data_IF_153382668370
#
_entry.id   IF_153382668370
#
_cell.length_a   1.000
_cell.length_b   1.000
_cell.length_c   1.000
_cell.angle_alpha   90.00
_cell.angle_beta   90.00
_cell.angle_gamma   90.00
#
_symmetry.space_group_name_H-M   'P 1'
#
loop_
_entity.id
_entity.type
_entity.pdbx_description
1 polymer ?
#
# COMPACT_ATOMS: atom_id res chain seq x y z
N UNK A 1 -46.43 -4.25 -27.35
CA UNK A 1 -46.20 -5.77 -26.70
C UNK A 1 -44.87 -6.72 -26.51
N UNK A 2 -44.04 -6.53 -25.84
CA UNK A 2 -42.71 -7.29 -25.22
C UNK A 2 -42.32 -7.22 -23.79
N UNK A 3 -42.66 -8.45 -23.44
CA UNK A 3 -42.15 -8.72 -21.91
C UNK A 3 -40.78 -9.01 -21.75
N UNK A 4 -40.29 -9.20 -21.21
CA UNK A 4 -39.09 -9.92 -20.25
C UNK A 4 -37.98 -9.34 -19.23
N UNK A 5 -38.17 -9.85 -18.53
CA UNK A 5 -38.16 -9.24 -16.95
C UNK A 5 -37.12 -10.39 -16.85
N UNK A 6 -35.47 -10.06 -16.29
CA UNK A 6 -34.65 -11.50 -15.92
C UNK A 6 -33.88 -10.67 -14.70
N UNK A 7 -34.34 -10.45 -13.77
CA UNK A 7 -34.01 -10.34 -12.08
C UNK A 7 -33.44 -11.66 -11.17
N UNK A 8 -32.69 -11.87 -11.12
CA UNK A 8 -31.55 -13.04 -10.47
C UNK A 8 -30.17 -13.37 -10.77
N UNK A 9 -29.21 -12.38 -10.02
CA UNK A 9 -27.70 -13.13 -10.02
C UNK A 9 -27.34 -12.18 -9.21
N UNK A 10 -27.57 -12.19 -7.99
CA UNK A 10 -26.79 -11.29 -6.76
C UNK A 10 -26.83 -11.97 -5.35
N UNK A 11 -27.17 -13.53 -5.49
CA UNK A 11 -26.91 -14.24 -4.46
C UNK A 11 -25.92 -15.22 -4.03
N UNK A 12 -24.98 -15.39 -5.29
CA UNK A 12 -24.52 -17.06 -5.21
C UNK A 12 -23.23 -16.36 -5.03
N UNK A 13 -22.35 -15.44 -5.02
CA UNK A 13 -21.30 -14.69 -4.63
C UNK A 13 -20.75 -14.41 -3.24
N UNK A 14 -21.58 -13.91 -2.60
CA UNK A 14 -21.57 -13.66 -1.60
C UNK A 14 -21.77 -14.76 -0.13
N UNK A 15 -22.24 -16.06 -0.64
CA UNK A 15 -21.83 -17.21 0.10
C UNK A 15 -20.83 -18.00 0.16
N UNK A 16 -20.18 -17.55 -1.28
CA UNK A 16 -18.65 -18.54 -1.42
C UNK A 16 -17.11 -17.71 -0.87
N UNK A 17 -17.92 -16.69 -0.63
CA UNK A 17 -16.96 -15.53 0.36
C UNK A 17 -16.89 -15.80 1.76
N UNK A 18 -18.13 -16.40 2.27
CA UNK A 18 -17.73 -16.36 3.94
C UNK A 18 -17.36 -18.14 4.31
N UNK A 19 -17.72 -18.88 2.94
CA UNK A 19 -17.11 -20.08 3.48
C UNK A 19 -15.71 -20.30 3.65
N UNK A 20 -14.74 -19.15 2.49
CA UNK A 20 -13.49 -19.39 2.53
C UNK A 20 -12.69 -19.03 4.04
N UNK A 21 -13.69 -18.12 4.61
CA UNK A 21 -12.88 -17.43 6.10
C UNK A 21 -13.36 -18.32 7.20
N UNK A 22 -14.01 -19.28 6.84
CA UNK A 22 -14.12 -20.36 8.01
C UNK A 22 -13.06 -21.89 7.67
N UNK A 23 -12.14 -21.86 6.71
CA UNK A 23 -11.56 -23.23 6.27
C UNK A 23 -9.81 -22.99 7.25
N UNK A 24 -9.74 -22.07 7.74
CA UNK A 24 -7.91 -22.13 8.15
C UNK A 24 -7.30 -22.90 9.69
N UNK A 25 -8.25 -23.56 9.75
CA UNK A 25 -8.44 -24.49 11.47
C UNK A 25 -8.06 -25.85 11.40
N UNK A 26 -6.82 -26.32 11.45
CA UNK A 26 -6.69 -27.10 11.95
C UNK A 26 -5.40 -27.89 11.46
N UNK A 27 -4.19 -28.35 12.45
CA UNK A 27 -3.37 -29.51 11.79
C UNK A 27 -2.06 -29.41 11.58
N UNK A 28 -1.31 -29.52 11.80
CA UNK A 28 -0.53 -30.62 13.36
C UNK A 28 0.71 -30.05 13.43
N UNK A 29 0.88 -30.32 15.05
CA UNK A 29 2.27 -30.56 15.72
C UNK A 29 3.21 -31.52 15.27
N UNK A 30 4.37 -31.42 14.54
CA UNK A 30 5.40 -32.61 15.51
C UNK A 30 7.14 -31.55 14.86
N UNK A 31 7.54 -31.61 15.62
CA UNK A 31 8.07 -32.25 17.79
C UNK A 31 9.66 -32.00 17.53
N UNK A 32 9.80 -31.92 18.65
CA UNK A 32 11.61 -32.49 19.20
C UNK A 32 12.96 -31.11 19.18
N UNK A 33 12.40 -30.77 21.08
CA UNK A 33 13.45 -30.45 21.85
C UNK A 33 13.71 -29.52 22.47
N UNK A 34 13.98 -29.84 23.59
CA UNK A 34 15.13 -28.63 24.56
C UNK A 34 14.31 -27.94 25.70
N UNK A 35 14.31 -28.11 27.09
CA UNK A 35 14.43 -27.90 28.10
C UNK A 35 13.88 -26.71 28.89
N UNK A 36 13.27 -27.29 29.94
CA UNK A 36 12.71 -26.54 31.13
C UNK A 36 12.96 -24.86 31.63
N UNK A 37 11.56 -24.36 31.60
CA UNK A 37 11.44 -23.74 32.83
C UNK A 37 11.95 -21.97 32.72
N UNK A 38 10.96 -21.35 33.25
CA UNK A 38 10.78 -19.95 33.80
C UNK A 38 10.54 -18.74 33.84
N UNK A 39 10.21 -17.91 33.59
CA UNK A 39 9.42 -16.67 34.11
C UNK A 39 8.24 -16.20 33.55
N UNK A 40 6.98 -15.02 33.86
CA UNK A 40 6.38 -14.83 33.84
C UNK A 40 7.30 -13.08 33.46
N UNK A 41 6.83 -12.64 31.93
CA UNK A 41 7.38 -11.09 32.12
C UNK A 41 6.42 -10.65 31.06
N UNK A 42 5.29 -9.61 31.70
CA UNK A 42 3.94 -9.26 30.88
C UNK A 42 4.74 -7.91 30.47
N UNK A 43 5.39 -7.75 29.23
CA UNK A 43 6.18 -6.70 28.60
C UNK A 43 5.07 -6.80 27.37
N UNK A 44 4.39 -4.98 27.66
CA UNK A 44 3.67 -4.62 26.82
C UNK A 44 4.55 -4.56 25.14
N UNK A 45 3.46 -4.77 24.23
CA UNK A 45 3.52 -4.89 23.03
C UNK A 45 3.62 -3.45 22.79
N UNK A 46 4.94 -2.58 22.83
CA UNK A 46 5.36 -1.06 22.22
C UNK A 46 4.98 -1.77 20.62
N UNK A 47 4.46 -0.43 20.24
CA UNK A 47 4.05 -0.26 18.70
C UNK A 47 5.63 -0.04 18.35
N UNK A 48 5.62 -1.32 17.16
CA UNK A 48 6.82 -1.42 16.65
C UNK A 48 6.15 -0.12 15.47
N UNK A 49 7.19 0.98 15.48
CA UNK A 49 7.35 2.31 14.97
C UNK A 49 8.27 1.58 13.82
N UNK A 50 8.15 0.42 13.08
CA UNK A 50 8.99 0.11 11.72
C UNK A 50 9.01 1.79 11.06
N UNK A 51 9.81 2.58 11.17
CA UNK A 51 10.73 3.42 10.63
C UNK A 51 11.23 2.09 9.28
N UNK A 52 10.88 1.56 8.13
CA UNK A 52 10.93 0.49 7.14
C UNK A 52 11.17 1.60 6.42
N UNK A 53 12.38 2.08 6.43
CA UNK A 53 13.45 2.17 5.53
C UNK A 53 14.89 0.71 5.27
N UNK A 54 14.30 0.00 5.14
CA UNK A 54 14.69 -1.14 4.03
C UNK A 54 15.91 -0.83 3.09
N UNK A 55 16.64 -0.36 3.66
CA UNK A 55 18.09 -0.58 2.45
C UNK A 55 18.46 -1.35 2.32
N UNK A 56 18.56 -2.05 1.06
CA UNK A 56 19.11 -2.90 0.23
C UNK A 56 20.69 -3.10 0.70
N UNK A 57 20.14 -4.39 1.79
CA UNK A 57 21.82 -4.88 1.98
C UNK A 57 22.88 -5.45 0.70
N UNK A 58 23.57 -4.86 -0.02
CA UNK A 58 24.14 -5.09 -1.04
C UNK A 58 23.48 -4.90 -1.97
N UNK A 59 22.61 -4.12 -2.27
CA UNK A 59 21.78 -3.69 -3.55
C UNK A 59 22.59 -3.25 -4.21
N UNK A 60 22.63 -3.21 -5.95
CA UNK A 60 23.27 -2.53 -6.56
C UNK A 60 22.56 -1.14 -6.88
N UNK A 61 22.77 -0.63 -7.78
CA UNK A 61 22.31 1.07 -8.30
C UNK A 61 20.39 0.82 -8.67
N UNK A 62 20.47 -0.64 -9.34
CA UNK A 62 18.99 -0.78 -9.43
C UNK A 62 18.46 -0.83 -8.16
N UNK A 63 18.41 -1.75 -7.15
CA UNK A 63 18.18 -1.77 -6.21
C UNK A 63 17.77 -0.68 -4.93
N UNK A 64 19.23 -0.15 -5.09
CA UNK A 64 18.67 1.56 -4.29
C UNK A 64 17.83 2.42 -4.77
N UNK A 65 17.50 2.80 -6.32
CA UNK A 65 16.85 3.06 -7.17
C UNK A 65 15.25 2.82 -6.50
N UNK A 66 14.96 1.27 -6.74
CA UNK A 66 13.69 0.84 -6.21
C UNK A 66 13.55 1.11 -5.21
N UNK A 67 14.62 0.71 -4.31
CA UNK A 67 14.20 1.40 -2.70
C UNK A 67 13.58 2.93 -2.59
N UNK A 68 14.78 3.87 -3.51
CA UNK A 68 14.38 5.50 -3.72
C UNK A 68 12.83 5.51 -3.90
N UNK A 69 12.23 4.68 -4.82
CA UNK A 69 11.29 4.98 -5.31
C UNK A 69 9.93 4.45 -4.43
N UNK A 70 10.00 3.95 -3.46
CA UNK A 70 9.20 3.15 -2.55
C UNK A 70 9.56 4.22 -1.45
N UNK A 71 10.37 4.42 -0.92
CA UNK A 71 10.86 5.31 0.04
C UNK A 71 9.44 6.82 -0.30
N UNK A 72 10.03 7.17 -1.52
CA UNK A 72 9.20 8.25 -1.56
C UNK A 72 7.68 8.29 -1.82
N UNK A 73 7.21 7.12 -2.55
CA UNK A 73 6.10 6.56 -2.22
C UNK A 73 5.31 6.53 -0.50
N UNK A 74 5.88 5.74 0.17
CA UNK A 74 5.80 5.16 1.86
C UNK A 74 5.93 7.27 2.65
N UNK A 75 6.35 7.77 1.99
CA UNK A 75 6.70 9.38 2.57
C UNK A 75 5.43 9.70 2.47
N UNK A 76 4.88 10.18 0.98
CA UNK A 76 3.60 10.49 0.75
C UNK A 76 2.47 10.03 1.49
N UNK A 77 2.58 8.34 1.85
CA UNK A 77 1.39 7.75 2.47
C UNK A 77 1.27 8.17 3.70
N UNK A 78 2.69 8.44 4.48
CA UNK A 78 2.76 8.60 5.50
C UNK A 78 2.11 10.40 5.99
N UNK A 79 2.27 11.54 4.83
CA UNK A 79 1.71 12.67 4.95
C UNK A 79 0.62 12.97 4.83
N UNK A 80 -0.13 12.22 3.33
CA UNK A 80 -1.08 11.99 3.62
C UNK A 80 -2.57 11.37 4.99
N UNK A 81 -1.21 10.35 5.40
CA UNK A 81 -2.18 9.79 6.84
C UNK A 81 -2.56 11.36 7.73
N UNK A 82 -1.02 11.77 8.25
CA UNK A 82 -0.70 13.13 8.78
C UNK A 82 -2.12 13.50 8.93
N UNK A 83 -2.50 14.26 7.54
CA UNK A 83 -3.39 15.88 7.17
C UNK A 83 -5.13 14.82 7.19
N UNK A 84 -5.31 13.84 7.27
CA UNK A 84 -6.48 12.78 7.18
C UNK A 84 -6.75 12.20 8.86
N UNK A 85 -5.86 11.99 9.97
CA UNK A 85 -5.29 11.28 10.84
C UNK A 85 -6.92 11.69 12.09
N UNK A 86 -6.93 13.50 11.90
CA UNK A 86 -8.04 14.06 12.94
C UNK A 86 -9.14 14.51 12.24
N UNK A 87 -9.51 13.46 11.14
CA UNK A 87 -10.71 13.29 10.45
C UNK A 87 -11.68 15.07 10.50
N UNK A 88 -10.26 15.87 9.53
CA UNK A 88 -11.24 17.11 8.91
C UNK A 88 -12.67 16.98 7.99
N UNK A 89 -13.00 17.56 7.95
CA UNK A 89 -14.30 18.03 6.88
C UNK A 89 -13.83 18.19 5.17
N UNK A 90 -14.23 17.26 4.75
CA UNK A 90 -13.93 17.21 3.00
C UNK A 90 -13.67 18.64 2.28
N UNK A 91 -14.19 19.67 2.73
CA UNK A 91 -13.96 20.78 2.22
C UNK A 91 -12.83 21.55 2.80
N UNK A 92 -12.30 20.95 4.07
CA UNK A 92 -10.83 21.14 4.47
C UNK A 92 -9.64 20.66 4.12
N UNK A 93 -9.74 19.24 3.56
CA UNK A 93 -9.11 18.31 3.79
C UNK A 93 -8.69 18.52 2.56
N UNK A 94 -9.31 18.69 1.73
CA UNK A 94 -9.58 18.24 -0.03
C UNK A 94 -7.99 19.15 -0.70
N UNK A 95 -8.44 20.63 -0.34
CA UNK A 95 -7.18 21.39 -1.31
C UNK A 95 -5.62 21.13 -0.15
N UNK A 96 -5.49 20.95 0.85
CA UNK A 96 -4.46 20.06 0.90
C UNK A 96 -3.91 18.86 0.77
N UNK A 97 -4.84 17.87 0.50
CA UNK A 97 -4.33 16.51 -0.55
C UNK A 97 -4.02 17.08 -1.72
N UNK A 98 -4.72 17.86 -2.47
CA UNK A 98 -4.62 18.34 -3.81
C UNK A 98 -2.84 18.93 -4.22
N UNK A 99 -2.79 20.48 -2.78
CA UNK A 99 -1.86 20.94 -2.86
C UNK A 99 -0.43 19.23 -2.81
N UNK A 100 -0.64 19.18 -1.82
CA UNK A 100 0.56 17.60 -1.25
C UNK A 100 0.85 16.80 -2.60
N UNK A 101 -0.21 16.11 -3.37
CA UNK A 101 -0.12 15.28 -4.83
C UNK A 101 0.58 16.50 -5.75
N UNK A 102 0.17 17.30 -5.70
CA UNK A 102 1.07 19.03 -6.58
C UNK A 102 2.40 18.77 -7.00
N UNK A 103 2.74 18.71 -5.26
CA UNK A 103 4.31 18.83 -4.63
C UNK A 103 4.97 17.53 -5.25
N UNK A 104 4.79 16.47 -5.09
CA UNK A 104 5.10 15.15 -5.02
C UNK A 104 5.24 14.63 -6.67
N UNK A 105 4.09 14.94 -7.60
CA UNK A 105 4.00 14.60 -9.13
C UNK A 105 5.71 15.26 -9.75
N UNK A 106 6.48 16.05 -9.78
CA UNK A 106 7.45 16.41 -9.88
C UNK A 106 8.60 15.45 -9.36
N UNK A 107 8.52 14.99 -8.13
CA UNK A 107 9.73 14.33 -7.15
C UNK A 107 9.40 12.79 -8.21
N UNK A 108 8.39 12.21 -7.95
CA UNK A 108 7.62 11.14 -9.26
C UNK A 108 8.16 10.82 -10.22
N UNK A 109 8.18 11.97 -11.16
CA UNK A 109 8.46 12.33 -12.77
C UNK A 109 9.93 12.14 -13.01
N UNK A 110 10.96 12.67 -11.70
CA UNK A 110 11.91 12.81 -11.51
C UNK A 110 12.78 11.49 -11.49
N UNK A 111 11.93 10.64 -10.29
CA UNK A 111 12.43 8.98 -10.13
C UNK A 111 12.00 8.18 -11.68
N UNK A 112 10.76 8.93 -12.30
CA UNK A 112 10.74 7.50 -13.95
C UNK A 112 11.69 8.02 -14.42
N UNK A 113 12.36 9.24 -14.28
CA UNK A 113 13.16 9.89 -15.80
C UNK A 113 14.58 9.10 -15.11
N UNK A 114 14.85 8.98 -13.88
CA UNK A 114 16.05 7.99 -13.47
C UNK A 114 16.03 6.34 -13.50
N UNK A 115 14.55 6.03 -13.41
CA UNK A 115 14.16 4.40 -13.95
C UNK A 115 14.38 4.51 -15.01
N UNK A 116 13.78 4.99 -15.99
CA UNK A 116 14.36 4.89 -17.20
C UNK A 116 15.52 5.09 -18.10
N UNK A 117 16.46 6.08 -17.54
CA UNK A 117 17.36 6.27 -18.17
C UNK A 117 18.46 4.68 -17.56
N UNK A 118 17.60 3.92 -16.21
CA UNK A 118 18.38 3.13 -16.07
C UNK A 118 18.31 1.80 -16.73
N UNK A 119 17.25 1.97 -17.38
CA UNK A 119 17.04 0.67 -18.59
C UNK A 119 17.56 1.11 -19.89
N UNK A 120 17.97 2.35 -20.14
CA UNK A 120 18.75 2.63 -21.52
C UNK A 120 20.04 2.26 -21.12
N UNK A 121 20.84 2.53 -19.59
CA UNK A 121 22.42 2.82 -19.18
C UNK A 121 22.66 1.02 -19.04
N UNK A 122 21.83 0.07 -18.42
CA UNK A 122 22.16 -0.85 -17.90
C UNK A 122 21.42 -1.55 -17.42
N UNK A 123 20.99 -2.92 -18.53
CA UNK A 123 19.52 -3.70 -18.18
C UNK A 123 19.97 -4.61 -16.64
N UNK A 124 21.05 -4.94 -16.55
CA UNK A 124 21.14 -5.70 -15.65
C UNK A 124 21.00 -5.21 -14.28
N UNK A 125 21.52 -3.81 -13.92
CA UNK A 125 20.69 -2.81 -12.73
C UNK A 125 19.67 -2.18 -12.87
N UNK A 126 19.12 -2.15 -14.28
CA UNK A 126 17.21 -2.34 -14.34
C UNK A 126 16.64 -3.67 -14.05
N UNK A 127 17.11 -4.74 -13.93
CA UNK A 127 16.84 -5.91 -13.71
C UNK A 127 16.37 -6.28 -12.52
N UNK A 128 17.60 -5.94 -11.30
CA UNK A 128 17.56 -5.44 -10.02
C UNK A 128 16.41 -4.46 -9.33
N UNK A 129 16.64 -3.41 -9.92
CA UNK A 129 15.15 -2.47 -9.29
C UNK A 129 13.93 -3.07 -9.78
N UNK A 130 13.99 -3.36 -10.98
CA UNK A 130 12.48 -4.32 -11.14
C UNK A 130 12.55 -5.31 -10.03
N UNK A 131 13.13 -5.87 -10.05
CA UNK A 131 13.04 -7.36 -8.79
C UNK A 131 13.03 -6.90 -7.26
N UNK A 132 13.01 -5.92 -6.86
CA UNK A 132 13.15 -4.72 -5.68
C UNK A 132 11.40 -4.33 -5.54
N UNK A 133 11.56 -3.84 -6.49
CA UNK A 133 10.42 -3.18 -6.79
C UNK A 133 8.84 -4.43 -6.53
N UNK A 134 9.17 -5.78 -7.56
CA UNK A 134 7.98 -6.70 -7.51
C UNK A 134 8.17 -7.27 -6.32
N UNK A 135 9.35 -7.37 -5.68
CA UNK A 135 9.15 -8.02 -3.57
C UNK A 135 8.58 -7.13 -2.92
N UNK A 136 8.88 -5.67 -2.72
CA UNK A 136 8.10 -4.83 -2.24
C UNK A 136 7.20 -3.87 -2.58
N UNK A 137 6.98 -3.85 -3.37
CA UNK A 137 5.58 -2.74 -4.08
C UNK A 137 4.51 -3.50 -3.28
N UNK A 138 3.99 -4.78 -3.98
CA UNK A 138 2.47 -5.17 -2.93
C UNK A 138 2.36 -4.58 -1.64
N UNK A 139 3.24 -5.10 -1.15
CA UNK A 139 2.86 -4.96 0.78
C UNK A 139 2.87 -3.37 0.81
N UNK A 140 3.87 -2.71 0.45
CA UNK A 140 3.81 -1.27 0.46
C UNK A 140 2.33 -0.84 0.12
N UNK A 141 1.76 -1.12 -1.34
CA UNK A 141 0.39 -0.81 -1.63
C UNK A 141 -0.87 -0.83 -0.33
N UNK A 142 -0.61 -2.62 -0.29
CA UNK A 142 -1.17 -3.18 1.01
C UNK A 142 -1.77 -2.56 2.06
N UNK A 143 -0.68 -2.00 2.52
CA UNK A 143 -0.57 -1.33 3.74
C UNK A 143 -0.70 0.28 3.84
N UNK A 144 -1.56 0.79 2.66
CA UNK A 144 -2.44 1.82 2.31
C UNK A 144 -3.51 1.66 3.27
N UNK A 145 -4.05 0.23 3.11
CA UNK A 145 -5.36 0.53 3.68
C UNK A 145 -5.46 0.07 5.02
N UNK A 146 -4.38 -0.76 6.01
CA UNK A 146 -4.10 -0.54 7.14
C UNK A 146 -3.97 0.56 8.04
N UNK A 147 -3.04 1.56 7.12
CA UNK A 147 -2.82 3.06 7.61
C UNK A 147 -3.95 3.51 7.87
N UNK A 148 -4.51 3.45 6.83
CA UNK A 148 -6.05 4.73 6.27
C UNK A 148 -7.37 4.16 6.52
N UNK A 149 -7.34 3.15 7.53
CA UNK A 149 -8.74 2.36 7.87
C UNK A 149 -9.42 3.29 8.21
N UNK A 150 -9.53 3.93 9.33
CA UNK A 150 -10.21 4.65 10.33
C UNK A 150 -10.35 6.34 9.36
N UNK A 151 -9.81 6.41 8.75
CA UNK A 151 -10.03 7.92 7.67
C UNK A 151 -10.74 7.60 6.71
N UNK A 152 -11.24 6.44 5.96
CA UNK A 152 -11.66 5.18 4.76
C UNK A 152 -12.87 5.45 5.27
N UNK A 153 -12.92 4.49 6.71
CA UNK A 153 -14.37 4.29 7.15
C UNK A 153 -15.38 6.11 7.35
N UNK A 154 -14.03 6.89 8.26
CA UNK A 154 -15.10 8.25 8.38
C UNK A 154 -15.60 9.05 7.28
N UNK A 155 -14.75 9.26 6.00
CA UNK A 155 -15.04 9.68 4.77
C UNK A 155 -16.07 8.83 4.04
N UNK A 156 -16.21 7.74 3.67
CA UNK A 156 -17.12 6.85 3.00
C UNK A 156 -18.20 6.48 3.70
N UNK A 157 -18.09 6.10 5.38
CA UNK A 157 -19.59 5.51 5.67
C UNK A 157 -20.22 7.03 6.35
N UNK A 158 -19.60 7.46 7.07
CA UNK A 158 -20.56 8.86 7.82
C UNK A 158 -20.74 10.27 6.99
N UNK A 159 -19.31 10.07 6.01
CA UNK A 159 -19.71 11.74 5.42
C UNK A 159 -19.71 11.03 3.76
N UNK A 160 -19.67 10.16 2.92
CA UNK A 160 -20.34 9.86 1.99
C UNK A 160 -19.43 10.32 1.02
N UNK A 161 -18.35 10.70 1.40
CA UNK A 161 -16.89 11.42 0.48
C UNK A 161 -16.29 10.64 -0.43
N UNK A 162 -16.87 10.24 -1.28
CA UNK A 162 -16.00 9.58 -2.23
C UNK A 162 -14.58 9.83 -2.81
N UNK A 163 -14.69 10.84 -3.14
CA UNK A 163 -13.83 11.93 -3.72
C UNK A 163 -12.50 12.12 -2.65
N UNK A 164 -12.86 11.87 -1.35
CA UNK A 164 -11.32 12.08 -0.28
C UNK A 164 -11.14 10.97 -0.33
N UNK A 165 -11.85 9.75 -0.61
CA UNK A 165 -11.28 8.16 -0.05
C UNK A 165 -10.91 7.63 -1.49
N UNK A 166 -10.99 8.32 -2.56
CA UNK A 166 -10.09 7.98 -3.76
C UNK A 166 -8.86 9.16 -3.76
N UNK A 167 -8.98 10.02 -2.74
CA UNK A 167 -7.59 10.92 -2.98
C UNK A 167 -6.65 9.99 -2.05
N UNK A 168 -7.04 9.46 -0.87
CA UNK A 168 -6.10 8.92 0.12
C UNK A 168 -6.37 7.28 -0.07
N UNK A 169 -6.50 6.61 -1.00
CA UNK A 169 -6.24 5.31 -1.33
C UNK A 169 -5.75 5.25 -2.84
N UNK A 170 -6.18 5.83 -3.85
CA UNK A 170 -5.98 5.55 -5.15
C UNK A 170 -4.58 6.80 -5.34
N UNK A 171 -4.36 7.78 -5.46
CA UNK A 171 -3.90 8.77 -5.96
C UNK A 171 -2.33 8.71 -5.66
N UNK A 172 -2.14 8.13 -4.45
CA UNK A 172 -0.68 7.64 -3.57
C UNK A 172 -0.33 6.82 -4.91
N UNK A 173 -1.23 5.76 -5.16
CA UNK A 173 -1.02 4.60 -6.12
C UNK A 173 -0.50 4.90 -7.53
N UNK A 174 -1.14 5.86 -7.92
CA UNK A 174 -1.10 6.77 -9.20
C UNK A 174 -0.12 7.04 -9.35
N UNK A 175 0.45 7.92 -8.61
CA UNK A 175 1.74 8.57 -8.32
C UNK A 175 2.95 7.71 -8.35
N UNK A 176 2.74 6.88 -8.02
CA UNK A 176 3.57 5.28 -7.67
C UNK A 176 3.78 5.20 -9.12
N UNK A 177 2.73 4.60 -10.03
CA UNK A 177 2.53 4.40 -11.33
C UNK A 177 3.41 5.45 -12.19
N UNK A 178 3.27 6.48 -11.77
CA UNK A 178 4.05 7.10 -12.81
C UNK A 178 5.35 7.25 -12.39
N UNK A 179 6.20 7.03 -11.20
CA UNK A 179 7.38 6.82 -10.96
C UNK A 179 7.98 5.12 -11.97
N UNK A 180 6.60 4.87 -12.26
CA UNK A 180 7.62 3.42 -12.79
C UNK A 180 6.68 3.06 -14.38
N UNK A 181 6.33 4.14 -14.87
CA UNK A 181 5.51 4.20 -16.05
C UNK A 181 6.67 3.91 -17.12
N UNK A 182 6.73 2.94 -18.06
CA UNK A 182 7.57 2.65 -19.07
C UNK A 182 6.61 2.99 -20.18
N UNK A 183 6.83 4.12 -20.74
CA UNK A 183 6.03 5.06 -22.23
C UNK A 183 6.93 4.15 -23.51
N UNK A 184 5.93 3.88 -24.04
CA UNK A 184 6.59 3.33 -25.44
C UNK A 184 7.42 4.32 -26.47
#
# INVERSE_FOLDING_TARGET
MGKGICKKREGMLTAVVLMLIAGLIAVMVSGCGGSDSDAADTTTTGASSSDSSLAPEGGGEGAALGAEILDAFDELVGKVSEKVKDKPEPDAVKPQLEELYASYEPIMKELNTKYLALKDSDTSEFGACNSFLNDNRPQRVAAITDIMIEPIKYYNLELGAQDIVDLITEKPVELLDTALAVTP
#
